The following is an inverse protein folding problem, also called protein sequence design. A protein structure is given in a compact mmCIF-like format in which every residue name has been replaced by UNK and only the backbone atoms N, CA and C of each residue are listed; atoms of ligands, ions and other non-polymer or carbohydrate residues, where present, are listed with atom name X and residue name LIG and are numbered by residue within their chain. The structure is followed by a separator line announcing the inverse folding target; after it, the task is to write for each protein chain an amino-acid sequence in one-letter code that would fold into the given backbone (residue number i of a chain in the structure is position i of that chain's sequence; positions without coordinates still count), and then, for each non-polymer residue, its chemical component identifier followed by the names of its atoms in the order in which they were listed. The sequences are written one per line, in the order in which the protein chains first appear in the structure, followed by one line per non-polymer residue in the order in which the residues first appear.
data_IF_104539014703
#
_entry.id   IF_104539014703
#
_cell.length_a   1.000
_cell.length_b   1.000
_cell.length_c   1.000
_cell.angle_alpha   90.00
_cell.angle_beta   90.00
_cell.angle_gamma   90.00
#
_symmetry.space_group_name_H-M   'P 1'
#
loop_
_entity.id
_entity.type
_entity.pdbx_description
1 polymer ?
#
# COMPACT_ATOMS: atom_id res chain seq x y z
N UNK A 1 -6.21 14.43 7.00
CA UNK A 1 -6.14 14.16 5.68
C UNK A 1 -5.07 13.32 5.21
N UNK A 2 -4.34 11.99 4.97
CA UNK A 2 -3.51 11.31 4.49
C UNK A 2 -2.67 12.25 4.11
N UNK A 3 -1.82 13.08 3.98
CA UNK A 3 -1.64 13.86 3.44
C UNK A 3 -0.29 13.44 2.34
N UNK A 4 -0.14 12.21 2.53
CA UNK A 4 1.05 11.83 1.47
C UNK A 4 0.56 10.39 0.56
N UNK A 5 -0.80 10.12 0.66
CA UNK A 5 -1.30 8.24 -0.01
C UNK A 5 -0.53 8.50 -1.13
N UNK A 6 -0.53 8.88 -1.86
CA UNK A 6 0.13 9.15 -3.58
C UNK A 6 1.50 9.87 -3.50
N UNK A 7 2.67 9.61 -4.15
CA UNK A 7 3.93 10.23 -4.49
C UNK A 7 3.56 11.37 -5.44
N UNK A 8 3.78 12.37 -5.39
CA UNK A 8 3.51 13.78 -6.11
C UNK A 8 5.08 13.78 -6.74
N UNK A 9 5.86 13.62 -6.06
CA UNK A 9 7.12 13.97 -7.06
C UNK A 9 7.78 12.39 -7.21
N UNK A 10 8.11 12.35 -8.89
CA UNK A 10 8.31 11.91 -9.47
C UNK A 10 10.30 11.47 -9.26
N UNK A 11 10.60 10.43 -9.85
CA UNK A 11 11.77 9.94 -9.26
C UNK A 11 12.87 10.88 -9.94
N UNK A 12 12.60 10.66 -11.14
CA UNK A 12 13.49 11.45 -12.34
C UNK A 12 14.23 10.54 -13.28
N UNK A 13 14.40 9.17 -12.16
CA UNK A 13 15.62 8.10 -13.18
C UNK A 13 14.66 6.85 -13.96
N UNK A 14 15.95 6.24 -14.64
CA UNK A 14 15.57 5.17 -15.29
C UNK A 14 14.26 4.19 -14.60
N UNK A 15 13.53 3.80 -15.37
CA UNK A 15 12.50 2.70 -14.28
C UNK A 15 11.06 3.50 -13.93
N UNK A 16 10.30 2.70 -14.05
CA UNK A 16 9.14 3.10 -12.92
C UNK A 16 8.89 4.11 -11.46
N UNK A 17 8.39 5.35 -11.88
CA UNK A 17 8.63 6.01 -10.19
C UNK A 17 7.46 5.32 -9.05
N UNK A 18 7.92 5.32 -7.76
CA UNK A 18 6.71 4.57 -7.23
C UNK A 18 5.75 5.81 -7.08
N UNK A 19 4.00 4.78 -7.10
CA UNK A 19 2.80 5.50 -7.10
C UNK A 19 2.46 5.88 -6.14
N UNK A 20 2.52 4.70 -4.88
CA UNK A 20 2.22 4.89 -3.87
C UNK A 20 3.66 5.44 -2.63
N UNK A 21 3.05 6.30 -1.47
CA UNK A 21 4.21 6.69 -0.75
C UNK A 21 4.37 5.07 0.51
N UNK A 22 5.55 5.62 1.01
CA UNK A 22 5.94 5.06 2.66
C UNK A 22 4.63 4.61 3.35
N UNK A 23 3.87 5.20 3.43
CA UNK A 23 2.77 5.18 4.62
C UNK A 23 2.07 4.37 4.03
N UNK A 24 1.49 4.80 2.84
CA UNK A 24 0.78 3.46 2.05
C UNK A 24 1.03 2.24 2.13
N UNK A 25 2.07 1.61 2.19
CA UNK A 25 2.99 0.75 2.44
C UNK A 25 2.72 -0.38 3.68
N UNK A 26 3.26 1.26 4.40
CA UNK A 26 3.29 0.48 6.11
C UNK A 26 1.53 0.13 6.45
N UNK A 27 0.64 0.86 6.07
CA UNK A 27 -0.60 0.58 6.35
C UNK A 27 -1.15 -0.77 5.39
N UNK A 28 -0.99 -1.28 4.15
CA UNK A 28 -0.77 -2.60 3.83
C UNK A 28 -0.28 -3.57 4.06
N UNK A 29 0.74 -3.35 4.93
CA UNK A 29 1.77 -4.53 5.58
C UNK A 29 0.88 -4.37 6.81
N UNK A 30 -0.02 -3.58 7.31
CA UNK A 30 -0.80 -3.99 8.85
C UNK A 30 -2.10 -4.97 8.43
N UNK A 31 -2.19 -4.77 6.79
CA UNK A 31 -3.60 -5.26 7.00
C UNK A 31 -2.80 -7.07 6.56
N UNK A 32 -1.70 -7.53 6.44
CA UNK A 32 -0.90 -8.87 6.66
C UNK A 32 -0.97 -9.75 8.34
N UNK A 33 -0.96 -8.40 8.87
CA UNK A 33 -1.59 -8.83 10.09
C UNK A 33 -2.95 -9.86 10.60
N UNK A 34 -4.04 -9.52 9.86
CA UNK A 34 -4.85 -10.02 9.42
C UNK A 34 -4.98 -11.55 9.07
N UNK A 35 -3.68 -12.39 8.59
CA UNK A 35 -3.83 -13.60 7.76
C UNK A 35 -4.23 -13.42 6.42
N UNK A 36 -4.50 -12.03 5.57
CA UNK A 36 -5.36 -11.56 4.70
C UNK A 36 -4.16 -12.16 3.14
N UNK A 37 -4.59 -12.82 2.55
CA UNK A 37 -3.68 -13.14 0.98
C UNK A 37 -3.92 -12.35 0.08
N UNK A 38 -2.98 -11.20 0.09
CA UNK A 38 -2.38 -10.88 -1.35
C UNK A 38 -3.82 -9.84 -1.72
N UNK A 39 -4.50 -10.50 -2.44
CA UNK A 39 -5.66 -9.99 -3.50
C UNK A 39 -7.12 -9.60 -1.89
N UNK A 40 -7.04 -9.98 -1.28
CA UNK A 40 -7.92 -10.07 -0.09
C UNK A 40 -7.82 -8.45 0.51
N UNK A 41 -6.70 -8.18 0.51
CA UNK A 41 -5.86 -7.13 1.54
C UNK A 41 -6.10 -5.60 0.95
N UNK A 42 -6.17 -6.01 -0.92
CA UNK A 42 -6.93 -4.66 -1.60
C UNK A 42 -8.11 -4.38 -1.16
N UNK A 43 -8.98 -5.65 -1.39
CA UNK A 43 -10.81 -5.16 -0.58
C UNK A 43 -10.74 -4.99 0.81
N UNK A 44 -9.80 -5.75 1.63
CA UNK A 44 -10.03 -4.93 2.66
C UNK A 44 -9.86 -3.63 2.84
N UNK A 45 -8.60 -2.68 2.85
CA UNK A 45 -8.13 -1.52 2.24
C UNK A 45 -9.79 -0.77 1.90
N UNK A 46 -10.06 -0.99 0.93
CA UNK A 46 -10.74 -0.62 0.10
C UNK A 46 -12.24 -0.50 0.85
N UNK A 47 -12.65 -1.73 1.87
CA UNK A 47 -13.47 -1.63 2.47
C UNK A 47 -13.27 -0.44 3.70
N UNK A 48 -11.95 -0.37 4.21
CA UNK A 48 -12.06 0.47 5.26
C UNK A 48 -11.89 1.92 4.91
N UNK A 49 -11.56 1.96 4.03
CA UNK A 49 -11.54 3.47 3.45
C UNK A 49 -13.01 3.97 2.84
N UNK A 50 -13.69 3.02 2.54
CA UNK A 50 -15.28 3.08 2.58
C UNK A 50 -15.95 3.22 3.30
N UNK A 51 -15.55 2.64 5.17
CA UNK A 51 -16.37 2.80 5.93
C UNK A 51 -15.56 4.27 6.59
N UNK A 52 -14.22 4.95 6.08
CA UNK A 52 -14.20 5.74 6.41
C UNK A 52 -14.20 7.01 5.91
N UNK A 53 -15.55 6.88 4.66
CA UNK A 53 -15.47 7.74 4.23
C UNK A 53 -14.50 8.56 2.98
N UNK A 54 -13.66 7.69 3.08
CA UNK A 54 -12.27 8.09 2.24
C UNK A 54 -12.24 7.88 0.57
N UNK A 55 -12.34 8.94 -0.25
CA UNK A 55 -12.27 7.97 -1.32
C UNK A 55 -10.54 8.44 -1.98
N UNK A 56 -9.63 7.15 -1.50
CA UNK A 56 -8.30 6.66 -1.66
C UNK A 56 -7.96 5.58 -2.77
N UNK A 57 -7.34 5.74 -3.67
CA UNK A 57 -6.91 4.48 -4.23
C UNK A 57 -6.16 3.45 -3.48
N UNK A 58 -6.50 2.26 -3.64
CA UNK A 58 -5.71 0.78 -3.02
C UNK A 58 -4.46 0.33 -3.69
N UNK A 59 -3.58 0.20 -3.33
CA UNK A 59 -2.43 -0.36 -4.05
C UNK A 59 -2.98 -2.14 -4.54
N UNK A 60 -2.65 -2.41 -5.21
CA UNK A 60 -3.06 -3.69 -5.76
C UNK A 60 -1.70 -4.63 -5.19
N UNK A 61 -2.26 -5.95 -5.16
CA UNK A 61 -1.91 -6.87 -4.86
C UNK A 61 -0.13 -6.92 -5.47
N UNK A 62 -0.22 -7.00 -6.83
CA UNK A 62 1.14 -7.04 -7.49
C UNK A 62 2.23 -5.84 -7.17
N UNK A 63 1.88 -4.18 -6.87
CA UNK A 63 2.20 -3.31 -6.09
C UNK A 63 2.74 -3.97 -4.90
N UNK A 64 2.00 -4.26 -3.39
CA UNK A 64 2.63 -5.00 -3.04
C UNK A 64 3.29 -5.55 -3.12
N UNK A 65 3.11 -6.55 -3.16
CA UNK A 65 4.56 -8.06 -3.43
C UNK A 65 5.59 -7.28 -3.59
N UNK A 66 5.70 -6.53 -4.67
CA UNK A 66 7.27 -5.71 -5.23
C UNK A 66 7.67 -5.07 -4.23
N UNK A 67 7.08 -4.18 -3.44
CA UNK A 67 7.26 -3.14 -2.76
C UNK A 67 7.68 -3.92 -1.47
N UNK A 68 7.05 -4.74 -0.57
CA UNK A 68 7.06 -5.50 0.38
C UNK A 68 8.59 -6.22 0.34
N UNK A 69 8.85 -6.68 -0.77
CA UNK A 69 10.34 -7.25 -0.77
C UNK A 69 11.46 -6.27 -0.56
N UNK A 70 10.65 -4.94 -0.76
CA UNK A 70 12.22 -3.73 -0.86
C UNK A 70 11.99 -2.95 0.48
N UNK A 71 11.06 -3.18 1.28
CA UNK A 71 10.94 -2.77 2.60
C UNK A 71 10.91 -3.71 3.98
N UNK A 72 12.04 -3.19 4.71
CA UNK A 72 12.91 -3.45 5.68
C UNK A 72 12.33 -3.86 6.45
N UNK A 73 10.92 -4.30 6.55
CA UNK A 73 9.73 -4.55 7.41
C UNK A 73 9.73 -6.20 7.55
N UNK A 74 10.31 -6.43 9.20
CA UNK A 74 9.82 -8.14 9.46
C UNK A 74 8.19 -8.02 9.96
N UNK A 75 7.71 -8.30 8.41
CA UNK A 75 6.14 -9.37 8.58
C UNK A 75 6.49 -10.23 9.61
N UNK A 76 5.77 -10.08 10.91
CA UNK A 76 5.01 -11.64 11.72
C UNK A 76 4.55 -12.09 10.69
N UNK A 77 5.11 -13.65 10.20
CA UNK A 77 4.58 -14.09 9.52
C UNK A 77 3.94 -15.70 10.83
#
# INVERSE_FOLDING_TARGET
MIEQWLNQNKTGRRGASNTYSNVAMELATLATLFSLAGRQIEGFLESIFELMGIDLPVPDHSTLCRRLSKLNIKIPI
#
